data_IF_612764006376
#
_entry.id   IF_612764006376
#
_cell.length_a   1.000
_cell.length_b   1.000
_cell.length_c   1.000
_cell.angle_alpha   90.00
_cell.angle_beta   90.00
_cell.angle_gamma   90.00
#
_symmetry.space_group_name_H-M   'P 1'
#
loop_
_entity.id
_entity.type
_entity.pdbx_description
1 polymer ?
#
# COMPACT_ATOMS: atom_id res chain seq x y z
N UNK A 1 -18.98 -22.70 20.49
CA UNK A 1 -17.48 -22.47 20.32
C UNK A 1 -17.34 -21.86 19.20
N UNK A 2 -16.53 -20.51 18.92
CA UNK A 2 -15.97 -19.60 17.78
C UNK A 2 -14.42 -20.32 18.05
N UNK A 3 -14.12 -21.03 17.20
CA UNK A 3 -12.65 -21.80 17.48
C UNK A 3 -12.36 -20.54 16.25
N UNK A 4 -11.04 -19.64 17.45
CA UNK A 4 -10.29 -18.83 16.85
C UNK A 4 -8.76 -19.38 15.56
N UNK A 5 -9.56 -19.09 14.08
CA UNK A 5 -8.24 -19.68 13.86
C UNK A 5 -7.02 -19.95 14.18
N UNK A 6 -5.99 -20.17 13.82
CA UNK A 6 -4.76 -19.87 14.49
C UNK A 6 -4.42 -18.53 13.52
N UNK A 7 -4.18 -17.69 13.68
CA UNK A 7 -3.38 -15.91 13.28
C UNK A 7 -2.51 -16.54 12.56
N UNK A 8 -2.45 -16.37 11.20
CA UNK A 8 -1.02 -16.72 10.35
C UNK A 8 0.12 -16.08 10.72
N UNK A 9 1.12 -16.53 10.74
CA UNK A 9 2.12 -15.88 11.22
C UNK A 9 3.54 -15.68 10.19
N UNK A 10 3.03 -14.71 9.91
CA UNK A 10 4.15 -13.38 8.48
C UNK A 10 5.12 -13.68 9.10
N UNK A 11 6.73 -14.15 8.25
CA UNK A 11 7.64 -14.22 8.26
C UNK A 11 8.56 -12.82 7.74
N UNK A 12 7.95 -12.00 7.33
CA UNK A 12 8.09 -10.37 6.98
C UNK A 12 8.19 -9.79 8.33
N UNK A 13 7.07 -10.25 8.66
CA UNK A 13 6.60 -8.86 10.03
C UNK A 13 7.63 -8.80 11.21
N UNK A 14 8.56 -10.07 11.45
CA UNK A 14 9.18 -10.13 12.05
C UNK A 14 10.64 -9.54 11.82
N UNK A 15 11.26 -9.43 10.19
CA UNK A 15 11.85 -9.05 9.36
C UNK A 15 11.89 -7.22 9.37
N UNK A 16 10.62 -6.97 9.09
CA UNK A 16 10.16 -5.59 9.01
C UNK A 16 10.06 -4.88 10.68
N UNK A 17 10.92 -5.04 11.62
CA UNK A 17 10.91 -4.41 12.37
C UNK A 17 11.55 -2.90 12.45
N UNK A 18 11.30 -2.00 13.67
CA UNK A 18 11.82 -0.50 13.46
C UNK A 18 13.46 -0.97 13.64
N UNK A 19 13.74 -0.03 12.56
CA UNK A 19 15.41 0.03 12.42
C UNK A 19 16.11 -1.60 12.29
N UNK A 20 15.28 -2.77 11.43
CA UNK A 20 15.89 -3.67 11.19
C UNK A 20 17.06 -4.03 10.10
N UNK A 21 17.05 -2.51 9.73
CA UNK A 21 18.13 -2.65 8.48
C UNK A 21 19.21 -1.78 9.06
N UNK A 22 20.88 -1.90 8.54
CA UNK A 22 21.28 -0.34 8.33
C UNK A 22 21.50 0.23 7.44
N UNK A 23 22.71 0.77 6.84
CA UNK A 23 22.66 1.77 5.60
C UNK A 23 22.34 1.58 4.49
N UNK A 24 22.89 -0.46 4.08
CA UNK A 24 23.02 -1.03 2.69
C UNK A 24 21.34 -1.54 2.32
N UNK A 25 21.25 -1.01 1.29
CA UNK A 25 19.87 -1.00 0.48
C UNK A 25 19.80 -2.25 -0.07
N UNK A 26 20.87 -3.26 -0.42
CA UNK A 26 20.50 -4.42 -0.98
C UNK A 26 19.59 -5.32 -0.15
N UNK A 27 19.64 -5.41 1.48
CA UNK A 27 19.06 -6.55 2.19
C UNK A 27 17.63 -5.98 2.25
N UNK A 28 17.48 -4.54 2.58
CA UNK A 28 15.90 -4.18 2.64
C UNK A 28 15.05 -4.97 0.99
N UNK A 29 15.93 -4.75 0.34
CA UNK A 29 14.90 -4.80 -0.72
C UNK A 29 15.02 -6.40 -1.29
N UNK A 30 15.84 -6.95 -1.20
CA UNK A 30 15.82 -8.41 -1.24
C UNK A 30 14.61 -8.99 -0.22
N UNK A 31 14.49 -8.41 1.05
CA UNK A 31 13.40 -8.81 2.30
C UNK A 31 12.35 -8.39 1.56
N UNK A 32 12.04 -6.94 0.84
CA UNK A 32 10.76 -7.13 0.39
C UNK A 32 10.06 -7.61 -0.70
N UNK A 33 10.95 -8.15 -1.51
CA UNK A 33 10.94 -8.85 -2.63
C UNK A 33 10.33 -10.31 -1.97
N UNK A 34 11.09 -10.83 -1.38
CA UNK A 34 10.26 -12.15 0.00
C UNK A 34 8.95 -11.85 0.72
N UNK A 35 8.58 -10.52 0.77
CA UNK A 35 7.45 -10.48 1.56
C UNK A 35 6.06 -9.84 0.70
N UNK A 36 6.59 -9.96 -0.61
CA UNK A 36 5.85 -9.65 -2.27
C UNK A 36 5.51 -10.64 -2.20
N UNK A 37 6.30 -12.34 -2.16
CA UNK A 37 5.98 -13.21 -2.50
C UNK A 37 5.33 -14.02 -1.43
N UNK A 38 5.31 -14.08 -0.32
CA UNK A 38 4.92 -14.50 0.81
C UNK A 38 3.02 -13.98 0.71
N UNK A 39 3.08 -13.10 0.08
CA UNK A 39 1.55 -12.38 0.46
C UNK A 39 0.90 -12.53 -0.51
N UNK A 40 2.04 -12.91 -1.92
CA UNK A 40 1.09 -13.49 -3.24
C UNK A 40 0.70 -15.02 -3.41
N UNK A 41 1.32 -15.72 -2.25
CA UNK A 41 1.34 -17.13 -2.27
C UNK A 41 -0.31 -17.00 -1.52
N UNK A 42 -0.70 -16.62 -0.03
CA UNK A 42 -1.80 -16.64 0.45
C UNK A 42 -2.89 -15.97 -0.53
N UNK A 43 -2.82 -14.78 -0.97
CA UNK A 43 -3.40 -14.16 -2.05
C UNK A 43 -4.27 -15.37 -2.98
N UNK A 44 -3.80 -16.65 -3.36
CA UNK A 44 -4.02 -17.50 -4.09
C UNK A 44 -5.48 -18.25 -3.36
N UNK A 45 -5.46 -17.93 -2.34
CA UNK A 45 -6.34 -19.39 -1.18
C UNK A 45 -7.29 -18.21 -0.37
N UNK A 46 -6.64 -16.84 0.54
CA UNK A 46 -7.42 -16.17 1.50
C UNK A 46 -7.07 -14.68 1.04
N UNK A 47 -7.90 -14.22 0.50
CA UNK A 47 -7.80 -12.81 -0.28
C UNK A 47 -7.85 -11.68 0.60
N UNK A 48 -8.53 -12.48 2.22
CA UNK A 48 -8.71 -11.14 2.62
C UNK A 48 -7.34 -11.06 3.62
N UNK A 49 -6.91 -12.43 4.00
CA UNK A 49 -5.61 -12.30 4.75
C UNK A 49 -4.33 -11.62 4.42
N UNK A 50 -4.76 -12.18 2.59
CA UNK A 50 -3.33 -11.34 2.06
C UNK A 50 -3.24 -9.51 2.10
N UNK A 51 -4.53 -9.39 2.22
CA UNK A 51 -4.81 -7.68 2.29
C UNK A 51 -4.61 -7.27 3.26
N UNK A 52 -5.01 -7.81 4.19
CA UNK A 52 -4.00 -7.68 5.92
C UNK A 52 -2.88 -8.19 6.32
N UNK A 53 -2.25 -8.69 5.58
CA UNK A 53 -0.35 -8.82 5.74
C UNK A 53 0.15 -8.08 4.94
N UNK A 54 -0.73 -7.19 3.66
CA UNK A 54 0.06 -6.40 2.90
C UNK A 54 -0.50 -5.04 3.39
N UNK A 55 -1.08 -4.86 4.09
CA UNK A 55 -1.33 -3.87 5.19
C UNK A 55 -0.21 -3.43 6.28
N UNK A 56 -0.41 -4.54 6.44
CA UNK A 56 0.86 -4.78 7.96
C UNK A 56 2.03 -4.97 7.59
N UNK A 57 2.80 -5.13 6.40
CA UNK A 57 3.92 -4.67 5.41
C UNK A 57 4.21 -3.09 5.23
N UNK A 58 3.13 -2.73 4.33
CA UNK A 58 3.17 -1.36 4.30
C UNK A 58 3.68 -0.33 5.55
N UNK A 59 2.70 -0.59 6.57
CA UNK A 59 2.69 -0.01 7.65
C UNK A 59 3.94 0.11 8.38
N UNK A 60 4.51 -1.36 8.07
CA UNK A 60 6.21 -1.28 8.38
C UNK A 60 7.38 -0.84 7.70
N UNK A 61 6.70 -0.53 6.43
CA UNK A 61 8.22 -0.20 5.62
C UNK A 61 8.85 1.25 6.05
N UNK A 62 8.32 2.37 6.40
CA UNK A 62 8.82 3.49 6.94
C UNK A 62 10.02 3.87 8.21
N UNK A 63 9.43 2.67 9.05
CA UNK A 63 10.08 2.82 10.48
C UNK A 63 11.44 1.84 10.21
N UNK A 64 11.30 0.64 8.94
CA UNK A 64 12.26 -0.49 9.33
C UNK A 64 13.16 0.31 8.06
N UNK A 65 13.05 1.16 7.63
CA UNK A 65 13.88 1.46 6.23
C UNK A 65 14.17 3.16 6.39
N UNK A 66 14.00 3.18 8.13
CA UNK A 66 14.47 5.02 8.07
C UNK A 66 16.14 5.09 8.35
N UNK A 67 17.26 3.92 8.46
CA UNK A 67 18.10 3.96 8.62
C UNK A 67 19.03 3.67 7.51
N UNK A 68 18.45 3.32 6.36
CA UNK A 68 19.13 2.69 5.10
C UNK A 68 19.40 4.10 4.02
N UNK A 69 20.28 4.05 3.28
CA UNK A 69 20.55 5.05 2.35
C UNK A 69 19.73 4.90 0.88
N UNK A 70 19.19 5.71 0.75
CA UNK A 70 18.25 5.71 -0.16
C UNK A 70 18.78 6.53 -1.48
N UNK A 71 19.73 7.36 -0.95
CA UNK A 71 20.91 7.96 -2.19
C UNK A 71 20.25 7.61 -3.92
N UNK A 72 20.40 6.50 -3.83
CA UNK A 72 20.81 6.01 -5.48
C UNK A 72 19.39 5.81 -5.85
N UNK A 73 18.26 6.11 -5.19
CA UNK A 73 16.73 6.05 -5.95
C UNK A 73 16.21 4.91 -5.90
N UNK A 74 17.25 3.69 -5.57
CA UNK A 74 17.26 1.49 -5.85
C UNK A 74 15.69 1.26 -5.12
N UNK A 75 16.05 1.96 -3.29
CA UNK A 75 15.25 1.48 -2.47
C UNK A 75 13.92 1.73 -2.98
N UNK A 76 13.56 3.17 -2.98
CA UNK A 76 12.65 3.89 -3.42
C UNK A 76 11.87 3.36 -4.42
N UNK A 77 12.27 3.43 -5.36
CA UNK A 77 11.88 2.59 -6.64
C UNK A 77 11.44 1.21 -6.16
N UNK A 78 12.08 0.36 -5.47
CA UNK A 78 11.86 -1.06 -5.10
C UNK A 78 10.69 -0.59 -4.28
N UNK A 79 10.30 0.05 -3.85
CA UNK A 79 9.45 0.29 -2.47
C UNK A 79 7.69 0.71 -3.24
N UNK A 80 8.15 1.90 -4.80
CA UNK A 80 7.01 2.34 -5.18
C UNK A 80 6.41 0.72 -5.39
N UNK A 81 7.18 0.16 -6.59
CA UNK A 81 7.12 -1.79 -7.44
C UNK A 81 6.19 -2.64 -6.22
N UNK A 82 6.79 -2.30 -4.96
CA UNK A 82 6.21 -2.60 -3.56
C UNK A 82 4.21 -2.79 -3.40
N UNK A 83 4.09 -1.46 -3.29
CA UNK A 83 3.21 -0.37 -3.36
C UNK A 83 2.03 -1.12 -4.70
N UNK A 84 2.77 -0.47 -5.61
CA UNK A 84 2.08 -1.17 -7.11
C UNK A 84 1.83 -2.49 -7.19
N UNK A 85 2.16 -3.23 -6.61
CA UNK A 85 1.95 -4.72 -6.19
C UNK A 85 1.03 -5.40 -5.57
N UNK A 86 1.01 -4.43 -3.96
CA UNK A 86 -0.01 -4.77 -3.40
C UNK A 86 -1.11 -4.09 -3.30
N UNK A 87 -1.63 -2.58 -3.84
CA UNK A 87 -2.47 -1.96 -4.05
C UNK A 87 -3.61 -3.09 -4.26
N UNK A 88 -3.38 -3.54 -5.69
CA UNK A 88 -4.24 -4.63 -6.57
C UNK A 88 -4.70 -5.46 -5.55
N UNK A 89 -3.59 -6.36 -4.34
CA UNK A 89 -4.34 -7.34 -3.39
C UNK A 89 -5.23 -6.72 -2.68
N UNK A 90 -5.02 -5.60 -1.93
CA UNK A 90 -5.88 -4.78 -1.25
C UNK A 90 -6.88 -4.46 -1.60
N UNK A 91 -7.18 -3.86 -2.32
CA UNK A 91 -8.29 -3.14 -3.61
C UNK A 91 -9.06 -4.49 -3.71
N UNK A 92 -8.59 -5.41 -4.20
CA UNK A 92 -9.24 -6.47 -5.01
C UNK A 92 -9.79 -7.53 -3.57
N UNK A 93 -9.72 -7.65 -2.14
CA UNK A 93 -10.41 -7.99 -1.07
C UNK A 93 -11.35 -7.99 -0.89
N UNK A 94 -12.25 -8.67 -0.66
CA UNK A 94 -13.37 -8.52 -0.24
C UNK A 94 -14.28 -8.08 1.19
N UNK A 95 -13.26 -7.57 2.45
CA UNK A 95 -13.64 -7.71 3.39
C UNK A 95 -15.03 -7.17 3.80
N UNK A 96 -15.24 -7.12 5.15
CA UNK A 96 -16.57 -5.97 5.79
C UNK A 96 -16.35 -5.02 5.84
N UNK A 97 -17.18 -3.79 5.50
CA UNK A 97 -16.25 -2.40 5.81
C UNK A 97 -15.99 -2.31 6.65
N UNK A 98 -16.13 -2.40 7.99
CA UNK A 98 -15.50 -2.60 9.25
C UNK A 98 -14.24 -2.53 9.24
N UNK A 99 -13.67 -3.77 8.86
CA UNK A 99 -12.23 -4.14 8.30
C UNK A 99 -11.29 -3.72 7.24
N UNK A 100 -12.19 -3.29 6.66
CA UNK A 100 -11.70 -1.94 5.31
C UNK A 100 -11.75 -0.82 5.68
N UNK A 101 -12.15 -0.18 6.77
CA UNK A 101 -12.12 1.12 7.33
C UNK A 101 -10.61 1.27 7.92
N UNK A 102 -10.65 -0.08 9.09
CA UNK A 102 -9.61 -0.19 9.96
C UNK A 102 -8.43 -0.61 8.90
N UNK A 103 -8.17 -0.80 7.75
CA UNK A 103 -7.00 -1.07 7.27
C UNK A 103 -6.83 0.19 6.61
N UNK A 104 -7.88 1.30 6.12
CA UNK A 104 -7.08 2.58 5.41
C UNK A 104 -6.98 3.60 6.51
N UNK A 105 -7.23 3.81 8.07
CA UNK A 105 -7.47 4.14 9.23
C UNK A 105 -5.16 3.50 9.48
N UNK A 106 -5.00 2.33 9.32
CA UNK A 106 -3.82 2.09 9.56
C UNK A 106 -2.94 2.24 8.41
N UNK A 107 -3.60 2.41 7.09
CA UNK A 107 -2.07 3.01 6.13
C UNK A 107 -2.68 4.95 6.41
N UNK A 108 -3.28 5.19 7.03
CA UNK A 108 -2.99 6.72 6.61
C UNK A 108 -2.09 7.14 8.04
N UNK A 109 -2.71 6.38 9.30
CA UNK A 109 -1.48 6.39 10.52
C UNK A 109 0.02 6.27 10.20
N UNK A 110 0.21 5.29 9.16
CA UNK A 110 1.55 4.58 8.86
C UNK A 110 2.15 6.22 7.39
N UNK A 111 1.49 6.92 6.92
CA UNK A 111 1.53 8.40 6.01
C UNK A 111 1.68 9.26 6.90
N UNK A 112 1.18 9.53 8.06
CA UNK A 112 1.24 10.38 8.61
C UNK A 112 2.44 10.43 9.16
N UNK A 113 2.88 9.25 9.44
CA UNK A 113 4.13 8.82 10.67
C UNK A 113 5.41 8.72 9.14
N UNK A 114 5.29 8.63 8.33
CA UNK A 114 6.52 8.88 7.36
C UNK A 114 7.17 9.67 6.78
N UNK A 115 8.75 9.79 8.02
CA UNK A 115 9.24 10.74 8.24
C UNK A 115 10.10 11.18 7.47
N UNK A 116 10.31 9.64 6.18
CA UNK A 116 11.56 9.73 5.43
C UNK A 116 10.06 9.18 4.42
N UNK A 117 9.95 9.89 3.33
CA UNK A 117 8.81 9.78 2.30
C UNK A 117 8.57 8.75 1.36
N UNK A 118 8.77 7.26 2.06
CA UNK A 118 9.07 5.76 1.39
C UNK A 118 8.14 5.27 1.19
N UNK A 119 6.91 5.75 1.37
CA UNK A 119 5.16 5.34 1.15
C UNK A 119 4.29 6.45 0.57
N UNK A 120 4.97 7.65 0.92
CA UNK A 120 4.42 8.97 0.24
C UNK A 120 3.40 8.16 -1.17
N UNK A 121 3.77 7.44 -2.25
CA UNK A 121 3.37 7.11 -3.22
C UNK A 121 2.13 6.19 -3.08
N UNK A 122 1.77 5.48 -2.12
CA UNK A 122 0.28 4.94 -1.64
C UNK A 122 -0.54 6.03 -1.56
N UNK A 123 -0.16 6.84 -1.10
CA UNK A 123 -1.68 8.26 -1.35
C UNK A 123 -2.03 8.51 -2.83
N UNK A 124 -1.37 8.45 -4.05
CA UNK A 124 -1.94 8.36 -5.24
C UNK A 124 -2.99 7.15 -4.95
N UNK A 125 -2.90 5.75 -4.77
CA UNK A 125 -3.73 5.24 -5.17
C UNK A 125 -4.98 5.43 -4.21
N UNK A 126 -5.48 6.22 -3.22
CA UNK A 126 -6.07 6.30 -1.81
C UNK A 126 -7.60 5.75 -2.50
N UNK A 127 -8.12 6.01 -3.60
CA UNK A 127 -9.23 6.24 -3.81
C UNK A 127 -9.52 4.80 -4.54
N UNK A 128 -8.36 3.84 -5.03
CA UNK A 128 -8.34 2.57 -5.02
C UNK A 128 -8.25 1.29 -3.97
N UNK A 129 -7.96 2.05 -2.71
CA UNK A 129 -7.86 1.36 -1.46
C UNK A 129 -9.44 1.35 -0.93
N UNK A 130 -9.87 2.61 -1.26
CA UNK A 130 -11.34 2.79 -0.83
C UNK A 130 -11.94 1.97 -1.47
N UNK A 131 -12.64 1.19 -2.48
CA UNK A 131 -12.70 0.41 -3.04
C UNK A 131 -14.23 0.27 -3.36
N UNK A 132 -14.75 1.21 -2.86
CA UNK A 132 -16.16 2.13 -3.53
C UNK A 132 -16.08 3.68 -3.42
N UNK A 133 -17.01 4.29 -3.78
CA UNK A 133 -17.49 5.53 -3.87
C UNK A 133 -18.07 5.47 -2.92
N UNK A 134 -18.66 5.47 -1.66
CA UNK A 134 -18.69 5.55 -0.62
C UNK A 134 -18.07 5.89 0.52
N UNK A 135 -17.09 4.98 0.82
CA UNK A 135 -15.49 5.25 1.60
C UNK A 135 -14.87 5.93 0.84
N UNK A 136 -14.69 6.15 -0.66
CA UNK A 136 -13.85 7.32 -0.65
C UNK A 136 -14.24 8.46 -0.85
N UNK A 137 -15.60 8.69 -0.59
CA UNK A 137 -16.48 10.55 -0.43
C UNK A 137 -16.42 10.92 1.20
N UNK A 138 -16.26 9.30 2.12
CA UNK A 138 -16.30 9.71 3.70
C UNK A 138 -14.94 9.85 3.69
N UNK A 139 -13.64 9.24 2.98
CA UNK A 139 -12.50 9.77 3.56
C UNK A 139 -12.30 11.11 2.50
N UNK A 140 -12.39 11.23 1.44
CA UNK A 140 -12.46 12.99 0.90
C UNK A 140 -13.03 13.83 1.93
N UNK A 141 -14.53 13.75 2.28
CA UNK A 141 -14.50 14.61 3.60
C UNK A 141 -13.90 14.87 4.28
N UNK A 142 -13.39 13.91 4.97
CA UNK A 142 -12.31 13.85 6.42
C UNK A 142 -10.99 14.63 5.73
N UNK A 143 -10.38 14.43 4.82
CA UNK A 143 -9.24 15.37 4.47
C UNK A 143 -8.88 16.32 3.75
N UNK A 144 -9.89 16.34 2.88
CA UNK A 144 -10.46 17.93 2.29
C UNK A 144 -9.88 18.98 3.17
N UNK A 145 -10.62 19.31 4.74
CA UNK A 145 -10.27 20.92 5.45
C UNK A 145 -8.42 20.62 5.68
N UNK A 146 -7.59 19.73 5.48
CA UNK A 146 -6.28 20.03 5.73
C UNK A 146 -5.72 19.92 4.19
N UNK A 147 -6.29 19.55 3.26
CA UNK A 147 -5.40 19.88 1.67
C UNK A 147 -6.37 21.34 1.92
N UNK A 148 -7.48 21.66 1.62
CA UNK A 148 -8.29 22.64 1.53
C UNK A 148 -6.91 24.02 2.20
N UNK A 149 -6.90 23.65 3.70
CA UNK A 149 -5.58 24.82 4.07
C UNK A 149 -4.40 24.72 3.57
N UNK A 150 -3.63 23.46 3.14
CA UNK A 150 -2.24 23.43 2.70
C UNK A 150 -2.30 24.49 1.48
N UNK A 151 -3.12 23.84 0.46
CA UNK A 151 -3.13 24.32 -1.27
C UNK A 151 -3.90 25.75 -1.10
N UNK A 152 -4.35 26.74 -0.12
CA UNK A 152 -4.90 27.53 0.00
C UNK A 152 -3.99 28.91 0.42
N UNK A 153 -4.26 29.94 -0.19
CA UNK A 153 -3.54 31.37 0.16
C UNK A 153 -3.16 31.51 1.26
N UNK A 154 -3.36 31.23 2.31
CA UNK A 154 -2.82 30.85 3.65
C UNK A 154 -2.17 29.96 3.93
N UNK A 155 -1.61 28.66 3.21
CA UNK A 155 -1.09 27.35 3.19
C UNK A 155 0.18 27.58 3.90
N UNK A 156 0.85 28.83 4.03
CA UNK A 156 2.27 29.28 4.39
C UNK A 156 3.60 27.91 3.99
N UNK A 157 3.60 27.37 3.45
CA UNK A 157 4.28 26.39 2.90
C UNK A 157 4.23 24.81 4.05
N UNK A 158 2.82 24.57 4.39
CA UNK A 158 3.07 23.62 5.80
C UNK A 158 2.58 22.42 4.59
N UNK A 159 3.27 21.40 5.13
CA UNK A 159 3.15 20.12 4.46
C UNK A 159 2.25 19.11 5.05
N UNK A 160 0.45 19.05 4.54
CA UNK A 160 0.32 17.34 4.90
C UNK A 160 0.24 16.64 3.95
N UNK A 161 0.25 15.26 4.64
CA UNK A 161 1.06 13.69 3.95
C UNK A 161 -0.61 13.02 3.83
N UNK A 162 -1.71 13.62 3.84
CA UNK A 162 -2.73 13.72 3.55
C UNK A 162 -3.57 13.90 2.31
N UNK A 163 -2.46 15.01 1.21
CA UNK A 163 -3.00 15.79 0.17
C UNK A 163 -3.19 14.74 -1.03
N UNK A 164 -2.05 14.09 -1.24
CA UNK A 164 -2.88 13.20 -2.18
C UNK A 164 -3.62 12.15 -2.01
N UNK A 165 -3.67 11.52 -1.05
CA UNK A 165 -5.00 10.71 -0.43
C UNK A 165 -6.18 11.71 -0.85
N UNK A 166 -6.30 12.35 -0.37
CA UNK A 166 -7.52 13.69 -0.29
C UNK A 166 -8.22 13.27 -1.74
N UNK A 167 -6.77 13.80 -2.74
CA UNK A 167 -7.07 13.87 -4.16
C UNK A 167 -7.16 12.77 -5.06
N UNK A 168 -7.30 11.69 -4.78
CA UNK A 168 -7.16 10.39 -5.15
C UNK A 168 -8.48 9.62 -4.80
N UNK A 169 -9.01 10.25 -3.34
CA UNK A 169 -10.98 9.93 -3.09
C UNK A 169 -11.40 10.32 -3.54
N UNK A 170 -11.34 12.22 -4.19
CA UNK A 170 -12.43 12.60 -4.56
C UNK A 170 -12.25 12.72 -6.22
N UNK A 171 -10.98 11.62 -6.35
CA UNK A 171 -11.09 11.33 -8.03
C UNK A 171 -12.11 9.97 -8.25
N UNK A 172 -11.72 9.49 -7.06
CA UNK A 172 -12.44 7.68 -7.49
C UNK A 172 -14.13 8.30 -7.03
N UNK A 173 -14.32 9.40 -6.13
CA UNK A 173 -15.81 9.82 -6.27
C UNK A 173 -16.75 9.91 -7.31
N UNK A 174 -15.49 10.76 -8.12
CA UNK A 174 -16.25 11.26 -9.51
C UNK A 174 -16.16 10.04 -10.67
N UNK A 175 -15.58 9.28 -10.68
CA UNK A 175 -15.45 8.76 -11.21
C UNK A 175 -16.68 7.59 -11.68
N UNK A 176 -18.03 7.75 -13.02
CA UNK A 176 -18.64 6.39 -13.05
C UNK A 176 -17.78 4.70 -12.94
N UNK A 177 -18.68 3.95 -12.56
CA UNK A 177 -18.49 2.61 -11.54
C UNK A 177 -17.74 1.63 -13.42
N UNK A 178 -17.78 2.44 -14.40
CA UNK A 178 -17.13 1.28 -15.68
C UNK A 178 -15.28 1.65 -15.81
N UNK A 179 -14.67 2.26 -14.55
CA UNK A 179 -13.20 1.95 -15.04
C UNK A 179 -12.64 1.13 -13.84
N UNK A 180 -12.78 -0.26 -13.58
CA UNK A 180 -12.23 -1.57 -13.64
C UNK A 180 -10.89 -1.40 -14.49
N UNK A 181 -9.96 -1.22 -14.27
CA UNK A 181 -8.81 -1.65 -14.88
C UNK A 181 -8.80 -2.86 -15.28
N UNK A 182 -9.39 -3.49 -16.60
CA UNK A 182 -9.40 -5.01 -16.93
C UNK A 182 -7.79 -4.99 -17.32
N UNK A 183 -7.17 -5.79 -16.83
CA UNK A 183 -6.21 -6.93 -17.13
C UNK A 183 -4.87 -7.55 -15.94
N UNK A 184 -5.90 -8.53 -15.63
CA UNK A 184 -5.09 -9.52 -15.47
C UNK A 184 -5.54 -10.68 -16.27
N UNK A 185 -4.65 -10.98 -17.24
CA UNK A 185 -5.09 -12.40 -18.14
C UNK A 185 -3.69 -12.26 -18.97
N UNK A 186 -2.84 -13.06 -18.04
CA UNK A 186 -1.51 -14.01 -18.96
C UNK A 186 -0.55 -13.10 -19.56
N UNK A 187 0.47 -13.76 -18.51
CA UNK A 187 1.82 -14.02 -19.31
C UNK A 187 2.89 -14.90 -18.26
N UNK A 188 2.55 -16.25 -18.65
CA UNK A 188 3.16 -17.18 -18.21
C UNK A 188 3.38 -18.72 -19.40
N UNK A 189 4.37 -18.98 -20.04
CA UNK A 189 4.64 -19.72 -20.85
C UNK A 189 4.17 -19.65 -22.67
N UNK A 190 5.55 -19.57 -23.20
CA UNK A 190 5.94 -20.63 -24.57
C UNK A 190 7.23 -20.18 -24.74
N UNK A 191 8.21 -20.46 -23.99
CA UNK A 191 9.23 -20.20 -24.47
C UNK A 191 9.71 -21.85 -25.49
N UNK A 192 9.23 -22.09 -26.59
CA UNK A 192 10.01 -23.23 -27.24
C UNK A 192 10.56 -23.29 -28.57
N UNK A 193 12.11 -23.25 -28.46
CA UNK A 193 12.71 -23.82 -29.43
C UNK A 193 12.85 -23.07 -30.91
N UNK A 194 14.41 -22.98 -31.01
CA UNK A 194 15.59 -23.14 -31.84
C UNK A 194 15.39 -23.51 -33.24
N UNK A 195 16.14 -23.46 -34.12
CA UNK A 195 16.38 -24.27 -35.19
C UNK A 195 15.23 -23.53 -36.74
N UNK A 196 16.01 -23.19 -37.75
CA UNK A 196 17.15 -22.97 -38.69
C UNK A 196 18.34 -21.70 -39.27
#
# INVERSE_FOLDING_TARGET
>A
MMTRTPSHKWTFSARFRRGAFGWKSALPIQRLKEAVTEIRQIARSDHVLAADGAVTLLEKLSPALEQVDSSSGALGAAVNRTIEVLVPVIAGAEPTAATRERWLERLFDALQNDQMPYIEYLGDYWGELCATPAIASTWADRLLPGTARVMGADGAGEHFAGTTACLSALHCRAAPIAITRGRFSDATTANASIAV
#
